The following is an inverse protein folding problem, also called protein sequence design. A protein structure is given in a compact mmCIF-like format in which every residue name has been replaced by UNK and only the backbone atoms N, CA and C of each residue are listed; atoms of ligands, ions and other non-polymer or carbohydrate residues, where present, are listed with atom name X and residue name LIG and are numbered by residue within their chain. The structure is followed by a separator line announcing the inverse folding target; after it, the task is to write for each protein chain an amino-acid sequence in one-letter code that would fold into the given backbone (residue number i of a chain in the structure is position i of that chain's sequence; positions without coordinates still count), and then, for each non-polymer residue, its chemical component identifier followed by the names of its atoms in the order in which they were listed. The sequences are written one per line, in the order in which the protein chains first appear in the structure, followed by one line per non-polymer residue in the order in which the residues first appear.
data_IF_098713591302
#
_entry.id   IF_098713591302
#
_cell.length_a   1.000
_cell.length_b   1.000
_cell.length_c   1.000
_cell.angle_alpha   90.00
_cell.angle_beta   90.00
_cell.angle_gamma   90.00
#
_symmetry.space_group_name_H-M   'P 1'
#
loop_
_entity.id
_entity.type
_entity.pdbx_description
1 polymer ?
#
# COMPACT_ATOMS: atom_id res chain seq x y z
N UNK A 1 -5.46 -13.62 -2.45
CA UNK A 1 -4.09 -13.09 -2.79
C UNK A 1 -4.37 -11.55 -2.78
N UNK A 2 -3.85 -11.07 -2.64
CA UNK A 2 -3.75 -9.62 -2.73
C UNK A 2 -3.64 -8.96 -4.16
N UNK A 3 -4.88 -8.68 -4.70
CA UNK A 3 -4.79 -7.88 -5.58
C UNK A 3 -4.86 -6.44 -5.75
N UNK A 4 -3.84 -5.26 -5.73
CA UNK A 4 -3.71 -4.04 -4.90
C UNK A 4 -4.44 -3.31 -5.78
N UNK A 5 -4.11 -3.22 -7.31
CA UNK A 5 -5.07 -2.38 -8.06
C UNK A 5 -5.39 -3.12 -9.27
N UNK A 6 -5.78 -2.04 -10.05
CA UNK A 6 -6.91 -2.57 -11.58
C UNK A 6 -7.73 -3.46 -11.32
N UNK A 7 -8.83 -3.66 -10.48
CA UNK A 7 -9.81 -4.11 -10.09
C UNK A 7 -10.54 -3.34 -11.61
N UNK A 8 -11.49 -3.89 -12.26
CA UNK A 8 -12.65 -3.56 -13.21
C UNK A 8 -13.16 -2.45 -12.77
N UNK A 9 -13.40 -1.86 -11.57
CA UNK A 9 -13.77 -1.03 -10.61
C UNK A 9 -15.55 -1.06 -11.46
N UNK A 10 -16.46 -2.14 -10.77
CA UNK A 10 -17.64 -1.89 -11.39
C UNK A 10 -18.56 -1.58 -10.68
N UNK A 11 -18.30 -1.18 -9.48
CA UNK A 11 -18.65 -0.43 -8.43
C UNK A 11 -19.75 -1.28 -7.49
N UNK A 12 -20.32 -2.92 -7.90
CA UNK A 12 -21.07 -3.20 -7.48
C UNK A 12 -21.01 -3.67 -6.54
N UNK A 13 -19.91 -4.20 -5.52
CA UNK A 13 -19.65 -4.50 -4.73
C UNK A 13 -19.29 -3.32 -3.16
N UNK A 14 -20.27 -1.82 -3.88
CA UNK A 14 -20.13 -1.06 -2.58
C UNK A 14 -21.73 -1.28 -2.71
N UNK A 15 -22.62 -1.06 -2.91
CA UNK A 15 -23.79 -0.83 -2.26
C UNK A 15 -24.66 -2.18 -1.98
N UNK A 16 -23.93 -3.09 -2.46
CA UNK A 16 -24.29 -4.64 -1.58
C UNK A 16 -23.46 -4.87 -0.62
N UNK A 17 -22.84 -4.02 0.08
CA UNK A 17 -21.70 -4.15 1.09
C UNK A 17 -22.77 -3.52 2.30
N UNK A 18 -23.91 -4.25 3.11
CA UNK A 18 -24.01 -4.42 4.58
C UNK A 18 -23.39 -3.54 5.76
N UNK A 19 -22.46 -3.38 5.75
CA UNK A 19 -21.79 -2.80 6.34
C UNK A 19 -20.98 -1.64 6.28
N UNK A 20 -21.11 -1.15 4.62
CA UNK A 20 -20.38 -0.31 3.88
C UNK A 20 -18.71 -0.17 3.88
N UNK A 21 -18.31 -1.34 4.65
CA UNK A 21 -16.83 -1.60 4.49
C UNK A 21 -16.21 -1.21 3.08
N UNK A 22 -16.55 -1.23 1.75
CA UNK A 22 -16.06 -1.39 0.67
C UNK A 22 -15.86 -0.08 0.24
N UNK A 23 -15.24 0.89 0.07
CA UNK A 23 -15.24 1.83 -0.24
C UNK A 23 -14.08 2.01 -2.15
N UNK A 24 -13.72 3.37 -2.86
CA UNK A 24 -13.12 3.26 -3.55
C UNK A 24 -12.56 5.00 -3.55
N UNK A 25 -11.06 4.57 -3.94
CA UNK A 25 -10.28 5.53 -4.01
C UNK A 25 -9.40 6.02 -5.41
N UNK A 26 -9.40 7.36 -5.67
CA UNK A 26 -8.35 7.95 -6.81
C UNK A 26 -7.09 7.33 -6.59
N UNK A 27 -6.19 7.20 -8.23
CA UNK A 27 -4.71 6.65 -7.92
C UNK A 27 -4.40 7.35 -9.17
N UNK A 28 -3.13 7.59 -9.40
CA UNK A 28 -2.74 8.24 -10.99
C UNK A 28 -2.50 6.88 -11.62
N UNK A 29 -2.94 6.89 -13.20
CA UNK A 29 -2.41 6.42 -14.00
C UNK A 29 -0.96 6.39 -14.42
N UNK A 30 -0.17 4.75 -13.58
CA UNK A 30 1.38 4.95 -13.81
C UNK A 30 1.70 3.71 -14.91
N UNK A 31 3.20 4.15 -15.42
CA UNK A 31 3.62 3.02 -16.30
C UNK A 31 4.88 3.37 -16.53
N UNK A 32 5.81 2.26 -15.56
CA UNK A 32 7.26 2.51 -16.11
C UNK A 32 8.34 1.06 -14.90
N UNK A 33 9.37 1.28 -15.65
CA UNK A 33 10.21 0.45 -15.46
C UNK A 33 11.13 0.53 -14.20
N UNK A 34 11.55 -0.41 -13.06
CA UNK A 34 12.16 -0.47 -12.18
C UNK A 34 12.68 -1.47 -11.92
N UNK A 35 13.70 -1.37 -11.05
CA UNK A 35 14.45 -2.53 -10.16
C UNK A 35 14.50 -2.46 -9.10
N UNK A 36 14.69 -3.74 -8.52
CA UNK A 36 15.04 -4.09 -6.95
C UNK A 36 16.42 -3.37 -6.56
N UNK A 37 16.51 -3.26 -5.22
CA UNK A 37 18.00 -3.02 -5.12
C UNK A 37 18.86 -4.21 -4.43
N UNK A 38 19.64 -4.22 -4.81
CA UNK A 38 20.47 -5.23 -3.44
C UNK A 38 21.85 -3.81 -2.43
N UNK A 39 21.45 -4.28 -0.97
CA UNK A 39 21.45 -3.65 -0.08
C UNK A 39 23.14 -4.61 0.55
N UNK A 40 24.14 -3.74 0.49
CA UNK A 40 25.39 -4.67 1.95
C UNK A 40 24.94 -4.10 2.73
N UNK A 41 25.56 -5.11 4.10
CA UNK A 41 26.02 -4.57 5.14
C UNK A 41 27.07 -3.45 5.44
N UNK A 42 27.77 -3.41 4.47
CA UNK A 42 28.04 -1.83 4.65
C UNK A 42 27.35 -0.63 4.49
N UNK A 43 26.08 -1.03 3.92
CA UNK A 43 24.95 0.49 3.48
C UNK A 43 25.47 0.92 1.66
N UNK A 44 26.75 0.22 1.17
CA UNK A 44 26.53 0.18 0.05
C UNK A 44 25.55 -0.74 -1.09
N UNK A 45 25.32 -0.47 -1.77
CA UNK A 45 23.86 -0.45 -2.82
C UNK A 45 24.28 -0.96 -4.42
N UNK A 46 23.38 -1.59 -4.79
CA UNK A 46 23.46 -1.50 -6.50
C UNK A 46 22.12 -1.96 -6.72
N UNK A 47 21.53 -1.56 -8.31
CA UNK A 47 20.03 -2.12 -9.09
C UNK A 47 20.19 -3.78 -8.98
N UNK A 48 19.15 -4.40 -9.05
CA UNK A 48 19.36 -5.97 -9.66
C UNK A 48 19.11 -5.50 -11.27
N UNK A 49 19.65 -6.64 -11.61
CA UNK A 49 19.68 -7.07 -13.03
C UNK A 49 18.25 -6.68 -13.79
N UNK A 50 17.39 -7.48 -13.52
CA UNK A 50 16.20 -7.81 -13.55
C UNK A 50 15.34 -6.40 -13.80
N UNK A 51 14.71 -5.89 -15.02
CA UNK A 51 13.52 -4.82 -14.89
C UNK A 51 12.29 -6.09 -14.56
N UNK A 52 11.74 -4.52 -13.95
CA UNK A 52 10.37 -5.11 -13.65
C UNK A 52 9.71 -3.68 -14.29
N UNK A 53 8.29 -4.57 -14.51
CA UNK A 53 6.75 -3.04 -14.91
C UNK A 53 6.09 -2.67 -13.76
N UNK A 54 5.80 -1.74 -13.05
CA UNK A 54 4.88 -1.52 -12.83
C UNK A 54 3.99 -0.37 -13.18
N UNK A 55 2.70 -0.73 -13.36
CA UNK A 55 1.50 -0.48 -14.17
C UNK A 55 0.36 -0.29 -13.19
N UNK A 56 -0.51 1.11 -13.38
CA UNK A 56 -1.81 0.90 -12.48
C UNK A 56 -2.53 1.70 -13.91
N UNK A 57 -3.57 0.81 -14.53
CA UNK A 57 -4.62 0.71 -15.82
C UNK A 57 -6.13 1.93 -15.17
N UNK A 58 -6.37 1.90 -14.23
CA UNK A 58 -7.52 2.13 -13.49
C UNK A 58 -7.29 3.43 -12.85
N UNK A 59 -8.29 4.40 -13.36
CA UNK A 59 -7.70 5.71 -12.49
C UNK A 59 -8.51 5.43 -10.97
N UNK A 60 -9.89 5.27 -10.98
CA UNK A 60 -10.32 4.68 -9.83
C UNK A 60 -10.20 2.81 -9.65
N UNK A 61 -9.80 2.77 -7.60
CA UNK A 61 -9.40 1.71 -7.32
C UNK A 61 -10.66 1.30 -6.00
N UNK A 62 -10.43 0.22 -5.81
CA UNK A 62 -11.81 -0.49 -4.45
C UNK A 62 -10.80 -1.28 -3.54
N UNK A 63 -11.15 -0.97 -2.36
CA UNK A 63 -10.09 -1.42 -1.20
C UNK A 63 -11.82 -1.88 -0.17
N UNK A 64 -10.99 -2.42 0.86
CA UNK A 64 -12.21 -3.10 1.94
C UNK A 64 -11.13 -2.10 3.36
N UNK A 65 -12.07 -1.49 4.08
CA UNK A 65 -11.94 -0.93 5.81
C UNK A 65 -12.68 -2.38 6.36
N UNK A 66 -11.56 -2.90 6.78
CA UNK A 66 -11.36 -4.53 7.55
C UNK A 66 -12.39 -3.97 8.87
N UNK A 67 -12.32 -3.12 9.23
CA UNK A 67 -13.28 -2.81 10.91
C UNK A 67 -14.50 -2.59 10.86
N UNK A 68 -14.90 -2.60 9.49
CA UNK A 68 -16.42 -2.54 9.18
C UNK A 68 -16.48 -3.84 8.17
N UNK A 69 -15.74 -4.65 7.94
CA UNK A 69 -16.07 -5.86 6.98
C UNK A 69 -16.76 -7.34 7.73
N UNK A 70 -17.19 -7.75 7.83
CA UNK A 70 -17.68 -8.92 8.95
C UNK A 70 -17.58 -10.23 7.78
N UNK A 71 -17.04 -10.28 6.68
CA UNK A 71 -16.75 -11.24 5.79
C UNK A 71 -17.79 -11.82 5.37
N UNK A 72 -19.14 -11.22 5.58
CA UNK A 72 -20.69 -11.77 5.12
C UNK A 72 -20.72 -12.51 3.48
N UNK A 73 -20.12 -11.86 2.86
CA UNK A 73 -19.79 -12.77 1.10
C UNK A 73 -20.65 -11.76 0.01
N UNK A 74 -21.54 -11.31 0.86
CA UNK A 74 -22.09 -10.19 -0.40
C UNK A 74 -21.77 -9.89 -1.55
N UNK A 75 -20.39 -9.10 -1.35
CA UNK A 75 -19.59 -8.56 -2.23
C UNK A 75 -18.77 -9.45 -3.10
N UNK A 76 -18.53 -10.51 -2.83
CA UNK A 76 -17.92 -11.71 -3.53
C UNK A 76 -19.09 -12.38 -4.52
N UNK A 77 -20.46 -12.55 -4.20
CA UNK A 77 -21.23 -13.29 -4.83
C UNK A 77 -22.01 -12.13 -5.76
N UNK A 78 -21.56 -10.81 -5.85
CA UNK A 78 -21.90 -9.96 -6.49
C UNK A 78 -20.73 -9.34 -7.66
N UNK A 79 -19.64 -9.93 -7.29
CA UNK A 79 -18.67 -9.85 -7.97
C UNK A 79 -18.46 -10.51 -9.33
N UNK A 80 -18.05 -9.56 -10.45
CA UNK A 80 -17.39 -10.13 -11.68
C UNK A 80 -16.62 -10.72 -12.14
N UNK A 81 -14.99 -10.48 -11.12
CA UNK A 81 -14.25 -10.67 -10.75
C UNK A 81 -14.37 -11.87 -9.99
N UNK A 82 -13.04 -12.94 -9.78
CA UNK A 82 -12.87 -13.86 -8.59
C UNK A 82 -12.66 -12.73 -7.10
N UNK A 83 -13.27 -13.44 -6.43
CA UNK A 83 -13.03 -12.75 -4.89
C UNK A 83 -13.26 -11.47 -4.77
N UNK A 84 -14.22 -11.48 -3.67
CA UNK A 84 -14.94 -9.94 -3.00
C UNK A 84 -13.62 -8.97 -2.75
N UNK A 85 -13.86 -8.14 -2.37
CA UNK A 85 -12.72 -7.39 -1.75
C UNK A 85 -12.13 -7.31 -0.80
N UNK A 86 -12.92 -8.32 0.54
CA UNK A 86 -12.67 -8.36 1.37
C UNK A 86 -11.46 -9.59 1.29
N UNK A 87 -11.54 -9.99 0.72
CA UNK A 87 -10.48 -11.30 -0.02
C UNK A 87 -9.48 -10.72 -0.61
N UNK A 88 -9.71 -9.89 -1.78
CA UNK A 88 -8.58 -10.11 -2.87
C UNK A 88 -7.90 -8.44 -2.91
N UNK A 89 -8.78 -7.51 -2.34
CA UNK A 89 -8.49 -5.68 -2.40
C UNK A 89 -7.88 -5.86 -1.21
N UNK A 90 -6.98 -4.24 -1.40
CA UNK A 90 -6.49 -3.74 -0.30
C UNK A 90 -7.32 -3.76 1.05
N UNK A 91 -7.07 -4.04 2.25
CA UNK A 91 -8.05 -3.94 3.31
C UNK A 91 -7.05 -3.09 4.13
N UNK A 92 -7.98 -2.31 4.91
CA UNK A 92 -7.65 -0.90 5.30
C UNK A 92 -7.78 -0.97 7.02
N UNK A 93 -7.17 -1.07 7.89
CA UNK A 93 -7.22 -1.36 9.16
C UNK A 93 -7.71 0.64 9.93
N UNK A 94 -8.32 0.33 10.94
CA UNK A 94 -8.33 2.09 11.79
C UNK A 94 -7.13 2.33 12.42
N UNK A 95 -6.86 1.49 13.05
CA UNK A 95 -5.59 1.19 14.15
C UNK A 95 -4.52 0.41 13.57
N UNK A 96 -3.11 0.43 13.80
CA UNK A 96 -2.55 -0.73 14.40
C UNK A 96 -2.19 -1.46 15.14
N UNK A 97 -3.53 -1.53 16.28
CA UNK A 97 -4.07 -2.37 17.66
C UNK A 97 -4.62 -3.46 16.30
N UNK A 98 -5.56 -3.31 15.48
CA UNK A 98 -6.46 -3.88 14.91
C UNK A 98 -5.66 -4.57 13.55
N UNK A 99 -4.97 -3.92 12.81
CA UNK A 99 -4.12 -4.50 12.10
C UNK A 99 -3.18 -5.55 12.76
N UNK A 100 -2.17 -5.48 13.66
CA UNK A 100 -1.93 -6.59 14.34
C UNK A 100 -2.46 -7.65 14.59
N UNK A 101 -3.42 -7.23 15.57
CA UNK A 101 -4.32 -8.59 16.08
C UNK A 101 -5.32 -9.27 14.69
N UNK A 102 -4.80 -8.40 13.40
CA UNK A 102 -5.19 -9.06 11.99
C UNK A 102 -4.15 -10.32 11.66
N UNK A 103 -3.42 -10.18 12.10
CA UNK A 103 -2.31 -11.22 11.48
C UNK A 103 -2.79 -12.54 11.60
N UNK A 104 -2.26 -13.60 10.75
CA UNK A 104 -1.32 -13.67 9.14
C UNK A 104 -1.91 -12.69 8.13
N UNK A 105 -3.47 -11.84 8.24
CA UNK A 105 -4.24 -11.62 7.17
C UNK A 105 -3.28 -10.18 6.61
N UNK A 106 -2.90 -10.11 5.32
CA UNK A 106 -2.65 -8.75 4.83
C UNK A 106 -3.41 -8.01 4.88
N UNK A 107 -2.74 -6.39 4.43
CA UNK A 107 -4.09 -5.58 4.83
C UNK A 107 -2.70 -4.00 5.65
N UNK A 108 -2.88 -2.98 5.69
CA UNK A 108 -2.92 -1.78 5.79
C UNK A 108 -3.24 -1.25 7.18
N UNK A 109 -2.49 -0.30 7.54
CA UNK A 109 -2.68 0.78 8.39
C UNK A 109 -2.09 2.40 7.88
N UNK A 110 -2.94 3.44 8.07
CA UNK A 110 -2.78 4.44 7.83
C UNK A 110 -2.81 5.51 8.74
N UNK A 111 -1.48 6.14 8.92
CA UNK A 111 -1.17 7.56 10.00
C UNK A 111 -1.48 9.13 9.22
N UNK A 112 -1.71 9.73 9.79
CA UNK A 112 -1.36 11.38 9.26
C UNK A 112 -1.18 12.01 10.57
N UNK A 113 -0.31 12.55 10.93
CA UNK A 113 -0.42 14.07 11.45
C UNK A 113 0.25 15.59 11.15
N UNK A 114 0.76 16.54 11.79
CA UNK A 114 0.64 17.99 11.42
C UNK A 114 1.66 17.51 10.21
N UNK A 115 2.80 16.80 10.46
CA UNK A 115 4.62 16.78 9.30
C UNK A 115 4.43 15.92 8.64
N UNK A 116 3.63 14.38 8.67
CA UNK A 116 4.07 13.01 7.98
C UNK A 116 2.66 12.24 7.89
N UNK A 117 2.89 11.71 6.55
CA UNK A 117 1.69 10.75 6.54
C UNK A 117 2.69 9.14 6.63
N UNK A 118 2.11 8.21 6.90
CA UNK A 118 2.67 7.21 6.53
C UNK A 118 1.51 6.28 6.34
N UNK A 119 1.94 5.09 5.92
CA UNK A 119 1.43 3.67 5.54
C UNK A 119 2.02 2.38 6.10
N UNK A 120 1.75 1.87 7.00
CA UNK A 120 2.28 0.52 7.13
C UNK A 120 1.23 -0.61 6.64
N UNK A 121 1.98 -2.00 6.34
CA UNK A 121 1.32 -2.96 5.62
C UNK A 121 2.06 -4.07 5.44
N UNK A 122 1.13 -4.87 5.73
CA UNK A 122 1.55 -6.54 5.74
C UNK A 122 1.37 -6.97 4.14
N UNK A 123 2.44 -7.64 3.47
CA UNK A 123 2.08 -8.25 2.09
C UNK A 123 2.64 -9.59 1.69
N UNK A 124 2.06 -10.71 1.55
CA UNK A 124 2.72 -12.35 1.40
C UNK A 124 3.88 -12.05 2.60
N UNK A 125 3.02 -11.86 3.63
CA UNK A 125 3.50 -11.81 5.32
C UNK A 125 5.07 -11.24 5.59
N UNK A 126 5.13 -10.44 4.51
CA UNK A 126 6.22 -9.29 4.75
C UNK A 126 5.16 -8.04 5.61
N UNK A 127 6.53 -7.44 6.00
CA UNK A 127 6.28 -6.26 6.74
C UNK A 127 6.91 -4.74 6.22
N UNK A 128 6.07 -3.81 5.24
CA UNK A 128 6.94 -2.69 4.89
C UNK A 128 6.09 -1.21 5.81
N UNK A 129 7.03 0.14 4.99
CA UNK A 129 6.36 1.20 5.91
C UNK A 129 7.22 2.39 5.54
N UNK A 130 6.02 3.10 5.07
CA UNK A 130 6.20 4.31 4.07
C UNK A 130 5.99 5.36 4.74
N UNK A 131 6.45 6.25 4.73
CA UNK A 131 6.60 7.33 5.55
C UNK A 131 6.88 8.56 4.66
N UNK A 132 6.24 9.79 4.37
CA UNK A 132 6.41 11.15 3.30
C UNK A 132 6.23 12.28 3.88
N UNK A 133 6.97 13.60 4.26
CA UNK A 133 6.27 14.67 4.47
C UNK A 133 4.91 14.48 4.35
N UNK A 134 4.11 15.58 4.88
CA UNK A 134 2.50 15.73 4.80
C UNK A 134 2.85 17.14 3.79
N UNK A 135 3.93 17.87 3.74
CA UNK A 135 3.56 18.79 2.85
C UNK A 135 4.94 18.88 2.07
N UNK A 136 4.61 19.83 0.50
CA UNK A 136 5.74 20.31 -0.20
C UNK A 136 5.95 18.58 -0.51
N UNK A 137 7.18 19.09 -1.68
CA UNK A 137 8.06 17.73 -1.90
C UNK A 137 9.29 17.09 -1.20
N UNK A 138 9.78 15.51 -0.77
CA UNK A 138 10.38 15.47 0.31
C UNK A 138 10.84 14.38 0.32
N UNK A 139 11.86 13.93 0.75
CA UNK A 139 12.17 12.38 0.62
C UNK A 139 11.24 11.58 1.64
N UNK A 140 11.11 9.78 0.78
CA UNK A 140 10.00 9.02 1.13
C UNK A 140 10.86 8.55 2.22
N UNK A 141 10.18 7.56 3.03
CA UNK A 141 11.32 6.90 3.82
C UNK A 141 10.75 4.95 3.79
N UNK A 142 11.53 4.49 3.39
CA UNK A 142 11.07 2.90 3.47
C UNK A 142 11.71 2.40 4.16
N UNK A 143 10.50 1.17 5.19
CA UNK A 143 11.73 0.43 5.74
C UNK A 143 10.39 -1.22 5.69
N UNK A 144 11.48 -2.37 5.59
CA UNK A 144 11.07 -3.54 5.16
C UNK A 144 11.16 -4.13 6.09
N UNK A 145 11.53 -3.96 7.73
CA UNK A 145 12.43 -4.56 8.71
C UNK A 145 14.03 -4.60 8.77
N UNK A 146 14.15 -5.00 7.92
CA UNK A 146 15.38 -5.54 7.93
C UNK A 146 16.61 -3.89 7.52
N UNK A 147 16.03 -3.58 6.37
CA UNK A 147 16.92 -2.08 5.84
C UNK A 147 15.77 -1.16 6.11
N UNK A 148 16.61 0.09 6.46
CA UNK A 148 15.67 1.52 6.10
C UNK A 148 16.36 2.21 5.44
N UNK A 149 15.90 2.66 4.16
CA UNK A 149 16.20 3.39 3.05
C UNK A 149 15.30 5.02 2.86
N UNK A 150 15.91 6.37 2.83
CA UNK A 150 15.31 7.07 1.95
C UNK A 150 15.60 7.21 0.36
N UNK A 151 14.43 7.59 -0.47
CA UNK A 151 14.28 7.78 -1.27
C UNK A 151 13.29 8.86 -1.62
N UNK A 152 14.02 9.42 -2.90
CA UNK A 152 13.38 10.40 -3.67
C UNK A 152 11.58 9.52 -4.49
N UNK A 153 11.47 10.47 -5.28
CA UNK A 153 9.91 10.09 -5.49
C UNK A 153 10.00 9.26 -6.98
N UNK A 154 11.16 9.31 -7.22
CA UNK A 154 11.41 8.22 -8.30
C UNK A 154 11.51 6.67 -7.87
N UNK A 155 12.06 6.59 -6.40
CA UNK A 155 12.54 5.46 -5.97
C UNK A 155 13.87 5.40 -6.24
N UNK A 156 15.13 6.29 -6.56
CA UNK A 156 16.00 6.48 -6.39
C UNK A 156 16.87 5.90 -4.92
N UNK A 157 17.40 5.84 -4.20
CA UNK A 157 17.97 5.95 -2.99
C UNK A 157 18.86 6.57 -2.97
N UNK A 158 18.81 7.38 -1.92
CA UNK A 158 19.64 8.65 -1.35
C UNK A 158 20.48 7.96 -0.42
N UNK A 159 20.14 8.03 0.64
CA UNK A 159 20.36 7.25 2.25
C UNK A 159 20.11 5.93 2.66
N UNK A 160 20.90 5.06 2.88
CA UNK A 160 20.67 3.81 3.53
C UNK A 160 20.83 3.83 5.41
N UNK A 161 19.64 4.30 6.07
CA UNK A 161 19.89 4.73 7.49
C UNK A 161 20.31 3.16 8.15
N UNK A 162 19.18 2.13 8.12
CA UNK A 162 19.66 0.97 9.07
C UNK A 162 19.75 -0.21 8.09
N UNK A 163 21.08 -1.01 8.27
CA UNK A 163 21.94 -2.09 7.23
C UNK A 163 21.30 -3.16 7.35
N UNK A 164 21.75 -4.15 6.81
CA UNK A 164 21.18 -5.77 6.75
C UNK A 164 22.47 -6.29 7.50
N UNK A 165 22.21 -7.28 8.49
CA UNK A 165 23.33 -8.16 8.60
C UNK A 165 23.78 -8.93 7.43
N UNK A 166 23.25 -9.05 6.31
CA UNK A 166 24.00 -9.71 5.03
C UNK A 166 23.12 -9.16 3.97
N UNK A 167 23.93 -9.65 2.90
CA UNK A 167 23.51 -8.99 1.13
C UNK A 167 21.97 -8.80 1.55
N UNK A 168 21.23 -8.01 1.08
CA UNK A 168 19.60 -7.74 1.49
C UNK A 168 18.69 -7.14 -0.40
N UNK A 169 18.04 -8.17 -0.04
CA UNK A 169 17.08 -7.56 -1.98
C UNK A 169 16.18 -6.77 -0.70
N UNK A 170 16.24 -5.20 -1.43
CA UNK A 170 14.64 -4.46 -1.01
C UNK A 170 14.07 -4.92 -2.02
N UNK A 171 12.62 -5.10 -2.08
CA UNK A 171 11.23 -5.23 -2.73
C UNK A 171 11.50 -3.83 -3.14
N UNK A 172 11.45 -3.45 -4.47
CA UNK A 172 11.07 -2.07 -4.87
C UNK A 172 9.74 -2.17 -5.43
N UNK A 173 8.69 -3.35 -5.58
CA UNK A 173 7.61 -3.31 -5.69
C UNK A 173 6.77 -3.02 -4.57
N UNK A 174 7.16 -3.11 -3.08
CA UNK A 174 6.54 -2.47 -1.72
C UNK A 174 6.52 -1.02 -2.44
N UNK A 175 7.67 -0.30 -1.96
CA UNK A 175 7.87 0.45 -2.29
C UNK A 175 6.55 1.30 -3.19
N UNK A 176 6.78 0.96 -4.35
CA UNK A 176 5.82 2.25 -5.30
C UNK A 176 4.07 1.50 -5.02
N UNK A 177 4.28 0.19 -4.72
CA UNK A 177 2.70 -0.44 -3.97
C UNK A 177 2.64 0.97 -2.35
N UNK A 178 3.30 0.57 -1.75
CA UNK A 178 2.43 1.43 -0.95
C UNK A 178 2.71 3.67 -1.26
N UNK A 179 3.12 3.42 -1.52
CA UNK A 179 3.32 5.25 -2.09
C UNK A 179 2.00 5.59 -2.96
N UNK A 180 1.66 4.52 -3.57
CA UNK A 180 0.24 4.82 -4.59
C UNK A 180 -0.72 4.54 -4.03
N UNK A 181 -0.61 3.45 -3.16
CA UNK A 181 -1.87 3.39 -2.16
C UNK A 181 -2.02 4.81 -0.67
N UNK A 182 -0.90 4.90 -0.33
CA UNK A 182 -1.31 6.23 0.39
C UNK A 182 -1.35 7.34 -0.58
N UNK A 183 -0.96 7.49 -1.23
CA UNK A 183 -1.57 9.28 -1.91
C UNK A 183 -2.85 8.83 -2.40
N UNK A 184 -3.48 7.64 -2.76
CA UNK A 184 -4.57 7.55 -3.38
C UNK A 184 -5.93 7.19 -2.17
N UNK A 185 -5.55 6.90 -1.01
CA UNK A 185 -6.53 6.56 -0.17
C UNK A 185 -6.45 8.22 0.83
N UNK A 186 -5.23 8.45 1.15
CA UNK A 186 -5.53 9.95 1.45
C UNK A 186 -5.60 11.71 0.33
N UNK A 187 -5.95 10.95 -0.64
CA UNK A 187 -6.82 12.01 -2.23
C UNK A 187 -8.00 12.84 -1.23
N UNK A 188 -7.71 13.92 -1.44
CA UNK A 188 -8.97 15.09 -1.34
C UNK A 188 -10.09 14.72 -1.80
N UNK A 189 -10.08 14.24 -3.38
CA UNK A 189 -11.21 14.03 -4.65
C UNK A 189 -11.99 12.94 -4.07
N UNK A 190 -11.80 12.24 -3.06
CA UNK A 190 -12.59 11.33 -2.93
C UNK A 190 -12.67 10.93 -1.63
N UNK A 191 -13.81 11.29 -0.46
CA UNK A 191 -14.33 10.95 0.99
C UNK A 191 -14.22 9.45 1.33
N UNK A 192 -13.81 9.14 2.27
CA UNK A 192 -13.76 7.30 2.47
C UNK A 192 -13.46 7.83 4.10
N UNK A 193 -13.13 6.37 4.20
CA UNK A 193 -13.28 6.33 5.67
C UNK A 193 -11.69 5.74 5.80
N UNK A 194 -10.68 5.97 5.10
CA UNK A 194 -9.11 6.30 5.71
C UNK A 194 -8.88 7.49 5.99
N UNK A 195 -9.26 8.12 4.64
CA UNK A 195 -8.84 9.66 5.18
C UNK A 195 -10.05 10.91 5.68
N UNK A 196 -10.72 10.01 6.37
CA UNK A 196 -11.57 10.75 7.85
C UNK A 196 -10.85 10.03 9.30
N UNK A 197 -10.28 8.43 9.05
CA UNK A 197 -9.99 8.29 10.38
C UNK A 197 -8.68 8.87 10.34
N UNK A 198 -7.75 8.93 9.50
CA UNK A 198 -6.84 9.54 9.27
C UNK A 198 -6.35 11.23 9.79
N UNK A 199 -7.71 11.87 9.23
CA UNK A 199 -7.74 13.23 9.62
C UNK A 199 -7.69 14.14 10.88
#
# INVERSE_FOLDING_TARGET
HLVVFDCITCDKCLPVCPNAANFTYPTPLVAFDYHDAWIAPDGSWRWADQTRRFEITRPMQIACYADFCNECGNCDTFCPEYGGPYIEKPSFFATRKTWEAAAPRDGFYVTRDAEQESITGRIKNETFALTRPRRGDGPLTLDDGVVRVTLGDGGEITHVERRPASEHRLDMWAFHTLRHLLAGVLSDERVNQVNVAAG
#
